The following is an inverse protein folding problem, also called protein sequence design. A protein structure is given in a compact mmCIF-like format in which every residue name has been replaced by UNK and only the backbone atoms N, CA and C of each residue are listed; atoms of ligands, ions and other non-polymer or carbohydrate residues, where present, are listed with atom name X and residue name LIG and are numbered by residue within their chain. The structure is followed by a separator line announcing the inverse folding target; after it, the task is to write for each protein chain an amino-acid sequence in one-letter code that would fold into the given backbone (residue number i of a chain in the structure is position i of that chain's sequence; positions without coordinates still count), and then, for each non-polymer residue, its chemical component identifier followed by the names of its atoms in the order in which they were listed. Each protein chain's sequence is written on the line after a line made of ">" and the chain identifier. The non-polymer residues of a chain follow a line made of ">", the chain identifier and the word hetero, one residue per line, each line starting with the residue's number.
data_IF_512160737674
#
_entry.id   IF_512160737674
#
_cell.length_a   1.000
_cell.length_b   1.000
_cell.length_c   1.000
_cell.angle_alpha   90.00
_cell.angle_beta   90.00
_cell.angle_gamma   90.00
#
_symmetry.space_group_name_H-M   'P 1'
#
loop_
_entity.id
_entity.type
_entity.pdbx_description
1 polymer ?
#
# COMPACT_ATOMS: atom_id res chain seq x y z
N UNK A 1 19.16 -10.87 -14.64
CA UNK A 1 17.51 -12.07 -14.76
C UNK A 1 18.00 -12.25 -13.03
N UNK A 2 17.54 -11.22 -12.12
CA UNK A 2 17.04 -11.65 -10.42
C UNK A 2 16.37 -12.58 -10.31
N UNK A 3 16.65 -13.88 -9.78
CA UNK A 3 15.92 -15.47 -9.38
C UNK A 3 15.15 -14.63 -8.43
N UNK A 4 13.85 -14.56 -8.72
CA UNK A 4 13.01 -14.03 -8.11
C UNK A 4 12.91 -15.40 -6.46
N UNK A 5 12.96 -15.02 -5.27
CA UNK A 5 12.67 -15.65 -3.81
C UNK A 5 11.79 -15.33 -3.39
N UNK A 6 10.12 -15.89 -4.03
CA UNK A 6 8.97 -16.06 -3.04
C UNK A 6 9.00 -16.41 -1.80
N UNK A 7 10.24 -16.78 -1.20
CA UNK A 7 10.41 -18.08 -0.13
C UNK A 7 9.25 -17.63 1.22
N UNK A 8 8.38 -17.89 1.23
CA UNK A 8 7.42 -17.83 2.72
C UNK A 8 6.67 -16.39 1.81
N UNK A 9 6.23 -16.28 0.98
CA UNK A 9 4.81 -15.83 0.51
C UNK A 9 3.94 -16.32 -0.65
N UNK A 10 2.61 -16.67 -0.15
CA UNK A 10 1.61 -17.10 -1.38
C UNK A 10 1.43 -16.50 -2.15
N UNK A 11 1.74 -16.59 -3.48
CA UNK A 11 2.06 -15.65 -4.51
C UNK A 11 0.06 -15.50 -4.89
N UNK A 12 -0.25 -16.98 -5.04
CA UNK A 12 -1.61 -17.31 -5.38
C UNK A 12 -2.39 -16.92 -4.84
N UNK A 13 -2.92 -17.31 -3.49
CA UNK A 13 -3.69 -16.56 -2.45
C UNK A 13 -3.62 -14.71 -2.48
N UNK A 14 -2.49 -14.00 -3.27
CA UNK A 14 -2.36 -12.33 -3.71
C UNK A 14 -3.03 -12.68 -4.53
N UNK A 15 -2.67 -13.08 -5.36
CA UNK A 15 -3.12 -12.94 -7.13
C UNK A 15 -4.48 -13.54 -7.22
N UNK A 16 -5.15 -14.15 -6.15
CA UNK A 16 -6.79 -14.72 -5.79
C UNK A 16 -7.63 -13.02 -5.96
N UNK A 17 -7.10 -12.34 -4.39
CA UNK A 17 -7.55 -11.56 -3.79
C UNK A 17 -7.43 -10.44 -5.01
N UNK A 18 -6.43 -9.85 -5.69
CA UNK A 18 -6.15 -9.16 -6.60
C UNK A 18 -7.47 -9.20 -7.49
N UNK A 19 -7.53 -10.36 -8.32
CA UNK A 19 -8.32 -10.77 -9.36
C UNK A 19 -9.76 -10.79 -8.62
N UNK A 20 -10.02 -10.94 -7.40
CA UNK A 20 -11.30 -10.09 -6.48
C UNK A 20 -11.67 -8.93 -6.57
N UNK A 21 -11.00 -8.09 -6.90
CA UNK A 21 -11.02 -6.99 -7.43
C UNK A 21 -10.72 -6.06 -8.81
N UNK A 22 -10.44 -6.92 -9.65
CA UNK A 22 -9.46 -6.34 -10.81
C UNK A 22 -10.09 -5.15 -11.07
N UNK A 23 -11.53 -4.87 -11.66
CA UNK A 23 -12.03 -4.38 -12.48
C UNK A 23 -11.84 -2.64 -12.05
N UNK A 24 -12.35 -2.90 -10.42
CA UNK A 24 -12.00 -1.49 -9.21
C UNK A 24 -10.50 -0.92 -9.83
N UNK A 25 -9.21 -1.82 -9.11
CA UNK A 25 -8.07 -2.04 -9.22
C UNK A 25 -7.80 -1.53 -10.41
N UNK A 26 -7.83 -2.01 -11.90
CA UNK A 26 -7.33 -1.17 -13.16
C UNK A 26 -7.92 0.03 -13.12
N UNK A 27 -9.55 0.57 -13.10
CA UNK A 27 -9.80 1.41 -13.10
C UNK A 27 -9.05 2.73 -11.69
N UNK A 28 -8.84 2.34 -10.99
CA UNK A 28 -8.62 3.45 -9.84
C UNK A 28 -6.80 3.79 -10.44
N UNK A 29 -6.14 2.81 -10.78
CA UNK A 29 -4.57 2.80 -11.49
C UNK A 29 -4.47 3.51 -12.49
N UNK A 30 -5.65 2.95 -13.62
CA UNK A 30 -5.78 4.00 -14.46
C UNK A 30 -6.10 5.49 -14.53
N UNK A 31 -7.05 5.63 -13.68
CA UNK A 31 -7.58 7.33 -13.18
C UNK A 31 -6.26 8.06 -12.50
N UNK A 32 -5.73 7.42 -12.12
CA UNK A 32 -4.47 8.64 -11.09
C UNK A 32 -3.39 9.12 -12.28
N UNK A 33 -3.98 10.23 -12.48
CA UNK A 33 -3.10 11.38 -13.19
C UNK A 33 -1.90 11.82 -12.98
N UNK A 34 -1.50 11.28 -11.28
CA UNK A 34 -0.12 12.16 -10.70
C UNK A 34 -0.41 13.57 -10.33
N UNK A 35 -1.44 13.98 -10.83
CA UNK A 35 -1.42 15.11 -10.37
C UNK A 35 -0.97 15.91 -8.73
N UNK A 36 -1.18 15.21 -7.99
CA UNK A 36 -0.62 15.20 -6.20
C UNK A 36 -1.55 16.33 -5.91
N UNK A 37 -3.11 16.37 -6.23
CA UNK A 37 -4.05 17.39 -5.45
C UNK A 37 -4.35 16.47 -4.23
N UNK A 38 -4.10 15.32 -4.03
CA UNK A 38 -4.40 14.13 -3.07
C UNK A 38 -3.29 14.73 -1.76
N UNK A 39 -2.38 15.20 -1.91
CA UNK A 39 -1.32 15.63 -0.72
C UNK A 39 -1.80 16.32 0.56
N UNK A 40 -2.07 17.59 0.00
CA UNK A 40 -2.21 18.24 1.11
C UNK A 40 -3.88 17.90 1.73
N UNK A 41 -4.48 16.58 1.68
CA UNK A 41 -5.60 16.06 2.25
C UNK A 41 -5.20 15.46 3.85
N UNK A 42 -3.70 14.99 3.59
CA UNK A 42 -3.03 13.92 4.18
C UNK A 42 -2.33 15.00 5.33
N UNK A 43 -2.64 14.56 6.55
CA UNK A 43 -1.99 15.65 7.76
C UNK A 43 -0.59 14.33 7.93
N UNK A 44 -0.53 13.44 7.52
CA UNK A 44 1.45 12.81 7.48
C UNK A 44 1.89 13.36 6.66
N UNK A 45 1.44 13.72 5.51
CA UNK A 45 2.22 14.95 4.33
C UNK A 45 2.56 16.07 5.30
N UNK A 46 1.60 16.96 5.62
CA UNK A 46 1.77 17.66 5.94
C UNK A 46 2.77 18.54 7.50
N UNK A 47 2.46 16.87 8.38
CA UNK A 47 3.40 16.68 9.15
C UNK A 47 4.65 16.36 9.03
N UNK A 48 5.01 15.67 8.44
CA UNK A 48 6.04 15.04 7.62
C UNK A 48 6.94 15.96 6.98
N UNK A 49 7.18 17.36 6.99
CA UNK A 49 7.82 18.26 5.91
C UNK A 49 7.53 18.11 4.36
N UNK A 50 6.64 17.48 3.92
CA UNK A 50 5.72 17.51 2.76
C UNK A 50 6.74 16.31 2.09
N UNK A 51 7.41 15.46 2.70
CA UNK A 51 7.91 14.37 2.25
C UNK A 51 6.86 13.37 1.70
N UNK A 52 7.46 13.61 0.07
CA UNK A 52 6.31 12.81 -0.92
C UNK A 52 6.06 11.10 -0.95
N UNK A 53 7.18 10.88 0.16
CA UNK A 53 6.57 9.06 0.84
C UNK A 53 5.43 8.90 1.39
N UNK A 54 4.85 9.95 1.95
CA UNK A 54 3.83 10.33 2.48
C UNK A 54 2.57 10.59 1.99
N UNK A 55 2.94 11.17 0.73
CA UNK A 55 1.40 11.58 -0.32
C UNK A 55 0.53 10.46 -0.87
N UNK A 56 -0.94 10.47 -0.48
CA UNK A 56 -1.75 9.29 -0.50
C UNK A 56 -1.50 8.44 -1.90
N UNK A 57 -1.60 9.20 -3.06
CA UNK A 57 -1.02 8.59 -4.11
C UNK A 57 0.40 7.91 -4.30
N UNK A 58 1.40 8.30 -3.61
CA UNK A 58 2.52 7.47 -3.77
C UNK A 58 2.51 6.21 -2.67
N UNK A 59 1.64 6.24 -1.61
CA UNK A 59 0.83 5.09 -0.96
C UNK A 59 0.60 4.12 -1.22
N UNK A 60 -0.96 4.57 -2.42
CA UNK A 60 -1.35 3.56 -3.27
C UNK A 60 -0.59 3.08 -4.22
N UNK A 61 -0.01 3.98 -5.08
CA UNK A 61 0.79 3.28 -6.41
C UNK A 61 1.92 2.27 -6.03
N UNK A 62 2.68 2.95 -4.47
CA UNK A 62 3.93 1.93 -4.31
C UNK A 62 2.88 0.86 -3.08
N UNK A 63 1.98 0.28 -3.00
CA UNK A 63 1.50 -0.58 -2.12
C UNK A 63 0.55 -1.44 -3.21
N UNK A 64 -0.82 -1.51 -3.18
CA UNK A 64 -1.23 -1.79 -4.12
C UNK A 64 -1.03 -1.93 -5.57
N UNK A 65 -0.53 -0.83 -6.01
CA UNK A 65 -0.20 -0.79 -7.23
C UNK A 65 0.53 -1.59 -7.68
N UNK A 66 1.63 -1.68 -6.92
CA UNK A 66 2.94 -2.40 -6.77
C UNK A 66 2.48 -3.65 -6.78
N UNK A 67 1.38 -4.59 -6.00
CA UNK A 67 0.95 -5.60 -6.15
C UNK A 67 0.20 -6.22 -7.60
N UNK A 68 -0.49 -5.06 -7.79
CA UNK A 68 -1.38 -5.50 -9.04
C UNK A 68 -0.39 -5.37 -10.86
N UNK A 69 0.62 -4.51 -10.40
CA UNK A 69 1.59 -4.41 -11.39
C UNK A 69 2.49 -5.74 -11.45
N UNK A 70 2.98 -6.24 -10.53
CA UNK A 70 3.92 -7.32 -10.35
C UNK A 70 2.43 -8.84 -10.08
N UNK A 71 1.82 -8.96 -10.52
CA UNK A 71 0.26 -10.17 -10.47
C UNK A 71 0.30 -11.09 -9.32
N UNK A 72 0.48 -9.90 -7.84
CA UNK A 72 0.83 -11.05 -6.65
C UNK A 72 2.23 -11.65 -7.18
N UNK A 73 2.96 -11.39 -7.63
CA UNK A 73 4.26 -12.09 -7.71
C UNK A 73 5.66 -10.95 -7.07
N UNK A 74 5.54 -11.07 -5.63
CA UNK A 74 6.60 -10.24 -4.71
C UNK A 74 7.52 -11.09 -3.82
N UNK A 75 8.10 -10.58 -2.94
CA UNK A 75 9.11 -11.44 -1.81
C UNK A 75 8.64 -10.62 -0.76
N UNK A 76 8.93 -11.70 0.37
CA UNK A 76 8.56 -11.01 1.45
C UNK A 76 9.44 -10.08 2.03
N UNK A 77 10.60 -9.13 1.24
CA UNK A 77 11.02 -7.60 1.19
C UNK A 77 10.20 -6.56 1.11
N UNK A 78 9.81 -7.06 -0.23
CA UNK A 78 8.71 -6.03 -0.68
C UNK A 78 7.64 -6.10 0.08
N UNK A 79 6.97 -7.23 0.22
CA UNK A 79 5.53 -7.00 1.35
C UNK A 79 5.94 -6.38 2.73
N UNK A 80 7.23 -6.82 3.06
CA UNK A 80 7.86 -5.44 5.04
C UNK A 80 7.68 -4.00 3.92
N UNK A 81 8.46 -3.46 2.72
CA UNK A 81 8.27 -2.36 2.30
C UNK A 81 6.54 -2.06 2.51
N UNK A 82 5.97 -2.74 1.92
CA UNK A 82 4.79 -2.43 1.95
C UNK A 82 4.19 -2.09 2.91
N UNK A 83 4.15 -3.05 3.77
CA UNK A 83 4.01 -2.70 5.28
C UNK A 83 4.05 -1.26 5.82
N UNK A 84 5.20 -1.36 5.71
CA UNK A 84 5.58 0.43 6.02
C UNK A 84 4.68 1.57 5.46
N UNK A 85 4.68 1.55 3.94
CA UNK A 85 4.17 2.23 3.19
C UNK A 85 2.63 2.38 3.99
N UNK A 86 1.97 1.43 4.05
CA UNK A 86 0.41 1.44 4.68
C UNK A 86 0.21 1.32 6.49
N UNK A 87 1.32 1.20 7.42
CA UNK A 87 1.04 1.06 8.54
C UNK A 87 1.93 2.42 9.08
N UNK A 88 3.08 2.29 8.72
CA UNK A 88 4.08 3.50 9.53
C UNK A 88 4.00 4.97 8.69
N UNK A 89 3.57 5.16 7.43
CA UNK A 89 3.11 6.05 6.48
C UNK A 89 1.67 6.45 6.67
N UNK A 90 0.77 5.31 7.25
CA UNK A 90 -0.75 5.92 6.80
C UNK A 90 -1.30 4.98 8.14
N UNK A 91 -2.53 6.12 8.94
CA UNK A 91 -2.86 5.77 10.00
C UNK A 91 -4.30 5.06 9.52
N UNK A 92 -4.44 5.52 7.82
CA UNK A 92 -5.97 5.07 7.55
C UNK A 92 -7.04 5.97 8.04
N UNK A 93 -6.93 7.27 8.52
CA UNK A 93 -7.68 8.13 8.88
C UNK A 93 -8.96 8.56 7.90
N UNK A 94 -8.75 7.86 6.69
CA UNK A 94 -10.25 8.00 5.92
C UNK A 94 -10.30 9.90 5.38
N UNK A 95 -9.71 10.67 5.26
CA UNK A 95 -9.38 11.96 4.99
C UNK A 95 -8.81 12.47 3.94
N UNK A 96 -7.87 11.69 3.48
CA UNK A 96 -7.41 12.02 2.03
C UNK A 96 -8.51 11.63 0.70
N UNK A 97 -8.32 12.53 -0.13
CA UNK A 97 -9.51 12.98 -0.90
C UNK A 97 -8.72 13.20 -2.63
N UNK A 98 -9.56 12.07 -3.84
CA UNK A 98 -8.65 12.50 -4.99
C UNK A 98 -10.03 12.69 -5.90
N UNK A 99 -9.79 13.71 -6.49
CA UNK A 99 -10.90 14.59 -6.99
C UNK A 99 -10.88 13.78 -8.60
N UNK A 100 -10.45 12.72 -8.57
CA UNK A 100 -10.65 11.52 -9.88
C UNK A 100 -11.44 10.37 -9.23
N UNK A 101 -12.28 10.21 -8.05
CA UNK A 101 -12.95 9.13 -7.36
C UNK A 101 -12.05 7.63 -7.04
N UNK A 102 -10.90 8.26 -6.73
CA UNK A 102 -10.19 7.10 -6.02
C UNK A 102 -9.97 7.29 -4.25
N UNK A 103 -10.89 5.77 -4.21
CA UNK A 103 -10.95 5.55 -2.72
C UNK A 103 -9.75 5.09 -2.42
N UNK A 104 -8.34 5.86 -2.19
CA UNK A 104 -7.07 5.53 -1.84
C UNK A 104 -7.58 5.35 -0.18
N UNK A 105 -8.19 5.51 0.63
CA UNK A 105 -8.40 4.62 1.63
C UNK A 105 -8.78 3.50 1.97
N UNK A 106 -9.74 2.64 0.72
CA UNK A 106 -10.22 1.39 0.83
C UNK A 106 -9.23 0.74 -0.23
N UNK A 107 -8.33 1.25 -0.86
CA UNK A 107 -7.23 0.56 -1.96
C UNK A 107 -6.04 0.20 -0.51
N UNK A 108 -5.82 0.84 0.28
CA UNK A 108 -4.59 0.94 1.12
C UNK A 108 -5.13 0.34 2.78
N UNK A 109 -6.25 -0.30 2.67
CA UNK A 109 -7.32 -1.08 3.48
C UNK A 109 -7.10 -2.29 2.74
N UNK A 110 -7.35 -2.65 1.54
CA UNK A 110 -7.29 -3.38 0.77
C UNK A 110 -5.87 -4.44 0.98
N UNK A 111 -4.26 -3.14 0.42
CA UNK A 111 -3.24 -3.90 0.72
C UNK A 111 -2.89 -4.43 2.24
N UNK A 112 -3.48 -3.49 3.22
CA UNK A 112 -3.38 -4.29 4.80
C UNK A 112 -3.64 -5.31 4.73
N UNK A 113 -4.59 -5.91 3.92
CA UNK A 113 -5.50 -7.40 3.97
C UNK A 113 -4.72 -8.19 3.61
N UNK A 114 -3.52 -7.56 2.19
CA UNK A 114 -3.23 -8.69 1.82
C UNK A 114 -2.31 -9.20 2.51
N UNK A 115 -1.30 -7.94 3.30
CA UNK A 115 -0.10 -8.14 3.88
C UNK A 115 -0.47 -8.92 5.17
N UNK A 116 -1.62 -9.07 6.02
CA UNK A 116 -2.35 -9.82 7.00
C UNK A 116 -2.26 -11.40 6.44
N UNK A 117 -2.51 -11.67 5.59
CA UNK A 117 -2.67 -12.80 4.99
C UNK A 117 -1.19 -13.38 4.91
N UNK A 118 -0.47 -12.66 4.40
CA UNK A 118 0.78 -13.42 4.31
C UNK A 118 1.53 -13.47 5.65
N UNK A 119 1.00 -12.89 6.64
CA UNK A 119 1.49 -12.73 8.33
C UNK A 119 2.63 -11.55 7.72
N UNK A 120 2.97 -10.56 7.06
CA UNK A 120 3.05 -9.27 7.22
C UNK A 120 2.50 -8.21 7.95
N UNK A 121 2.65 -7.37 9.21
CA UNK A 121 1.89 -6.64 9.88
C UNK A 121 2.50 -6.16 10.94
N UNK A 122 2.73 -5.03 11.43
CA UNK A 122 3.13 -4.35 12.90
C UNK A 122 3.05 -5.65 13.79
N UNK A 123 3.70 -5.42 14.51
CA UNK A 123 3.46 -6.49 15.92
C UNK A 123 4.33 -5.46 17.19
N UNK A 124 3.52 -5.10 17.33
CA UNK A 124 3.50 -3.79 18.41
C UNK A 124 4.45 -4.13 19.74
N UNK A 125 3.88 -5.75 20.20
CA UNK A 125 5.19 -6.23 21.31
C UNK A 125 6.21 -6.13 21.25
N UNK A 126 6.86 -6.46 19.91
CA UNK A 126 8.46 -6.22 19.64
C UNK A 126 8.74 -5.22 18.87
N UNK A 127 8.29 -4.79 18.54
CA UNK A 127 8.20 -2.68 17.77
C UNK A 127 8.65 -2.25 19.01
N UNK A 128 7.07 -2.03 20.38
CA UNK A 128 7.58 -0.81 21.59
C UNK A 128 9.41 -1.62 22.71
N UNK A 129 9.56 -2.58 22.04
CA UNK A 129 10.91 -2.86 23.05
C UNK A 129 12.00 -2.32 22.07
N UNK A 130 11.67 -1.52 21.22
CA UNK A 130 13.09 -1.06 20.49
C UNK A 130 13.24 0.77 20.04
N UNK A 131 11.92 0.90 20.57
CA UNK A 131 11.25 2.39 20.78
C UNK A 131 12.05 3.73 21.59
N UNK A 132 13.15 2.95 22.52
CA UNK A 132 14.05 3.50 23.61
C UNK A 132 15.10 3.81 23.56
#
# INVERSE_FOLDING_TARGET
>A
MFKKNTAGVDTDLIKKRLDSRKAKMKLSLAACAHCTLCAESCFLFNARDKDPTYMPSYKFINSIGLLYKKKGMVDRATLQDIRDVVWERCVLCTRCYCPFGIDIPEMLAFARTICREQGVFPDFEKEQKHAG
#
